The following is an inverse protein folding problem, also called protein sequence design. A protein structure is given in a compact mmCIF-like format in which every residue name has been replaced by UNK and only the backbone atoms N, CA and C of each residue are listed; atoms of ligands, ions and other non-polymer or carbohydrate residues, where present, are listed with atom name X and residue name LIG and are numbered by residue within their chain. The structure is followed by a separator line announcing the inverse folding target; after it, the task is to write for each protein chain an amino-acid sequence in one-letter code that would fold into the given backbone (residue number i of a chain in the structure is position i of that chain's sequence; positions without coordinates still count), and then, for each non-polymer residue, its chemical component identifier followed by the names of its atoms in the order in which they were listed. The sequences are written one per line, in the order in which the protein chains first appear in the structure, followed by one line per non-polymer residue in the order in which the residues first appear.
data_IF_124776686242
#
_entry.id   IF_124776686242
#
_cell.length_a   1.000
_cell.length_b   1.000
_cell.length_c   1.000
_cell.angle_alpha   90.00
_cell.angle_beta   90.00
_cell.angle_gamma   90.00
#
_symmetry.space_group_name_H-M   'P 1'
#
loop_
_entity.id
_entity.type
_entity.pdbx_description
1 polymer ?
#
# COMPACT_ATOMS: atom_id res chain seq x y z
N UNK A 1 -1.92 -16.76 -20.43
CA UNK A 1 -3.25 -16.13 -20.12
C UNK A 1 -3.13 -16.53 -18.07
N UNK A 2 -4.07 -15.64 -17.11
CA UNK A 2 -4.04 -15.77 -16.36
C UNK A 2 -4.46 -16.76 -15.52
N UNK A 3 -5.82 -17.31 -16.58
CA UNK A 3 -6.26 -18.84 -16.04
C UNK A 3 -5.60 -19.94 -16.32
N UNK A 4 -4.63 -20.13 -16.96
CA UNK A 4 -3.47 -21.09 -17.55
C UNK A 4 -2.96 -20.57 -15.86
N UNK A 5 -2.02 -19.73 -15.58
CA UNK A 5 -1.39 -19.36 -14.27
C UNK A 5 -2.11 -20.10 -13.13
N UNK A 6 -3.38 -19.33 -12.93
CA UNK A 6 -4.36 -20.54 -11.70
C UNK A 6 -4.14 -21.99 -11.87
N UNK A 7 -4.42 -22.48 -12.76
CA UNK A 7 -4.76 -23.89 -13.10
C UNK A 7 -2.85 -24.41 -12.53
N UNK A 8 -2.07 -23.80 -13.18
CA UNK A 8 -0.62 -24.24 -12.25
C UNK A 8 -0.70 -24.05 -11.01
N UNK A 9 -0.90 -23.13 -10.62
CA UNK A 9 -1.20 -22.90 -8.66
C UNK A 9 -1.64 -23.94 -8.38
N UNK A 10 -3.06 -24.52 -8.86
CA UNK A 10 -3.82 -25.55 -8.04
C UNK A 10 -2.99 -26.75 -8.61
N UNK A 11 -2.54 -27.05 -9.56
CA UNK A 11 -1.88 -28.82 -9.72
C UNK A 11 -0.94 -28.64 -8.79
N UNK A 12 -0.02 -27.96 -8.65
CA UNK A 12 0.74 -27.49 -7.80
C UNK A 12 0.48 -28.31 -6.32
N UNK A 13 -0.42 -27.08 -6.09
CA UNK A 13 -0.95 -27.79 -4.65
C UNK A 13 -1.26 -29.05 -4.44
N UNK A 14 -2.54 -29.89 -5.70
CA UNK A 14 -2.52 -31.12 -5.38
C UNK A 14 -1.44 -31.28 -5.52
N UNK A 15 -0.40 -31.64 -5.96
CA UNK A 15 0.93 -32.47 -6.48
C UNK A 15 1.24 -32.87 -4.99
N UNK A 16 1.66 -31.35 -4.30
CA UNK A 16 2.32 -31.26 -3.09
C UNK A 16 1.40 -31.80 -2.08
N UNK A 17 0.22 -31.29 -1.98
CA UNK A 17 -0.44 -32.68 -0.79
C UNK A 17 -0.35 -34.27 -1.24
N UNK A 18 -0.36 -35.00 -2.46
CA UNK A 18 -0.02 -36.25 -3.00
C UNK A 18 0.89 -36.36 -2.32
N UNK A 19 1.92 -36.23 -2.29
CA UNK A 19 3.43 -35.96 -2.19
C UNK A 19 3.80 -35.69 -0.77
N UNK A 20 2.85 -35.31 -0.04
CA UNK A 20 3.03 -34.90 1.47
C UNK A 20 4.02 -33.70 1.96
N UNK A 21 3.81 -32.79 1.17
CA UNK A 21 4.21 -31.94 1.31
C UNK A 21 3.87 -30.47 1.76
N UNK A 22 2.90 -30.92 1.33
CA UNK A 22 1.63 -29.84 2.18
C UNK A 22 0.84 -31.05 3.29
N UNK A 23 -0.04 -30.92 4.25
CA UNK A 23 -0.65 -31.48 5.28
C UNK A 23 -2.33 -31.32 4.40
N UNK A 24 -2.90 -32.49 3.94
CA UNK A 24 -4.34 -32.28 3.76
C UNK A 24 -5.08 -32.45 4.97
N UNK A 25 -4.92 -32.34 6.21
CA UNK A 25 -5.80 -32.38 7.52
C UNK A 25 -6.09 -30.62 7.62
N UNK A 26 -5.01 -29.69 7.53
CA UNK A 26 -5.27 -28.19 7.87
C UNK A 26 -6.26 -28.26 6.00
N UNK A 27 -7.53 -27.87 6.32
CA UNK A 27 -7.88 -26.95 5.28
C UNK A 27 -7.88 -25.69 4.87
N UNK A 28 -7.01 -25.15 5.94
CA UNK A 28 -6.93 -23.67 5.21
C UNK A 28 -5.62 -23.49 4.43
N UNK A 29 -4.77 -24.34 4.44
CA UNK A 29 -3.93 -24.87 3.40
C UNK A 29 -4.24 -24.03 2.15
N UNK A 30 -5.39 -24.72 1.38
CA UNK A 30 -5.91 -23.89 -0.18
C UNK A 30 -6.55 -22.49 0.37
N UNK A 31 -6.64 -22.29 1.10
CA UNK A 31 -7.12 -20.92 1.36
C UNK A 31 -5.45 -20.00 1.50
N UNK A 32 -4.75 -20.44 1.97
CA UNK A 32 -3.48 -19.64 2.04
C UNK A 32 -2.75 -19.77 0.63
N UNK A 33 -3.30 -21.00 0.14
CA UNK A 33 -2.18 -21.15 -1.47
C UNK A 33 -3.04 -20.26 -2.32
N UNK A 34 -4.27 -19.84 -2.57
CA UNK A 34 -5.08 -19.12 -2.49
C UNK A 34 -4.79 -17.16 -3.14
N UNK A 35 -3.58 -17.10 -1.81
CA UNK A 35 -3.17 -15.81 -1.96
C UNK A 35 -2.41 -15.70 -2.75
N UNK A 36 -1.67 -16.77 -3.47
CA UNK A 36 -0.41 -16.76 -4.76
C UNK A 36 -1.20 -16.91 -6.31
N UNK A 37 -2.47 -16.17 -6.30
CA UNK A 37 -3.05 -16.23 -7.31
C UNK A 37 -3.27 -14.48 -7.50
N UNK A 38 -2.77 -13.65 -7.13
CA UNK A 38 -2.55 -12.50 -7.14
C UNK A 38 -1.09 -12.01 -7.39
N UNK A 39 0.01 -13.19 -7.06
CA UNK A 39 1.25 -12.74 -7.43
C UNK A 39 1.27 -12.15 -9.26
N UNK A 40 0.81 -12.74 -10.04
CA UNK A 40 0.81 -11.37 -11.29
C UNK A 40 0.66 -10.15 -11.38
N UNK A 41 -0.26 -9.67 -10.68
CA UNK A 41 -0.79 -8.41 -10.01
C UNK A 41 0.30 -7.44 -9.02
N UNK A 42 1.38 -8.38 -8.35
CA UNK A 42 1.51 -7.52 -7.42
C UNK A 42 3.29 -7.81 -7.53
N UNK A 43 3.86 -6.07 -7.55
CA UNK A 43 5.51 -6.54 -7.47
C UNK A 43 6.30 -7.09 -6.22
N UNK A 44 5.41 -6.77 -4.80
CA UNK A 44 5.86 -7.45 -3.58
C UNK A 44 4.89 -8.36 -3.18
N UNK A 45 4.89 -9.32 -2.53
CA UNK A 45 4.34 -10.30 -1.76
C UNK A 45 4.88 -10.51 -0.64
N UNK A 46 4.13 -10.05 0.40
CA UNK A 46 4.77 -10.44 1.96
C UNK A 46 3.91 -11.03 2.59
N UNK A 47 4.41 -12.11 3.42
CA UNK A 47 3.74 -12.99 4.47
C UNK A 47 4.73 -13.60 5.16
N UNK A 48 4.20 -13.70 6.76
CA UNK A 48 4.84 -14.32 7.92
C UNK A 48 4.38 -15.88 7.95
N UNK A 49 3.25 -16.15 6.61
CA UNK A 49 2.94 -17.81 6.66
C UNK A 49 3.82 -18.62 5.68
N UNK A 50 4.85 -19.76 6.62
CA UNK A 50 5.28 -20.22 6.21
C UNK A 50 5.24 -21.55 5.07
N UNK A 51 4.14 -21.32 4.66
CA UNK A 51 3.35 -21.99 3.45
C UNK A 51 4.23 -21.10 1.90
N UNK A 52 3.87 -19.92 2.53
CA UNK A 52 3.96 -19.11 1.11
C UNK A 52 4.93 -18.92 1.19
N UNK A 53 6.17 -18.50 1.95
CA UNK A 53 7.93 -18.74 2.28
C UNK A 53 8.24 -20.02 1.45
N UNK A 54 7.54 -21.14 1.42
CA UNK A 54 8.25 -22.24 0.77
C UNK A 54 7.81 -22.06 -1.06
N UNK A 55 6.35 -21.42 -1.24
CA UNK A 55 5.82 -22.26 -2.46
C UNK A 55 6.07 -20.48 -3.42
N UNK A 56 5.82 -19.09 -2.71
CA UNK A 56 6.10 -18.35 -3.44
C UNK A 56 7.13 -18.02 -4.48
N UNK A 57 8.15 -18.36 -3.86
CA UNK A 57 9.23 -17.71 -5.17
C UNK A 57 9.67 -18.90 -5.82
N UNK A 58 8.77 -19.68 -6.03
CA UNK A 58 8.31 -20.89 -7.42
C UNK A 58 7.59 -20.01 -8.69
N UNK A 59 6.76 -19.18 -7.97
CA UNK A 59 5.51 -18.65 -9.12
C UNK A 59 6.14 -17.25 -9.48
N UNK A 60 7.03 -16.54 -9.10
CA UNK A 60 7.61 -15.06 -8.83
C UNK A 60 8.22 -14.93 -10.27
N UNK A 61 8.60 -13.77 -10.41
CA UNK A 61 9.28 -13.37 -11.48
C UNK A 61 10.39 -12.89 -11.64
N UNK A 62 11.52 -12.15 -11.97
CA UNK A 62 12.50 -11.29 -12.07
C UNK A 62 12.51 -10.16 -11.59
N UNK A 63 10.99 -9.65 -11.67
CA UNK A 63 10.67 -8.12 -11.08
C UNK A 63 9.69 -7.95 -9.69
N UNK A 64 9.77 -9.16 -9.51
CA UNK A 64 8.84 -9.73 -7.95
C UNK A 64 9.77 -10.07 -7.23
N UNK A 65 9.20 -9.90 -5.46
CA UNK A 65 10.15 -10.18 -4.57
C UNK A 65 9.06 -10.92 -3.31
N UNK A 66 9.42 -11.76 -2.64
CA UNK A 66 8.71 -11.87 -1.50
C UNK A 66 9.33 -11.35 -0.39
N UNK A 67 8.53 -10.76 0.89
CA UNK A 67 9.16 -10.40 2.01
C UNK A 67 8.86 -11.09 2.79
N UNK A 68 9.67 -11.29 3.79
CA UNK A 68 8.76 -12.33 4.84
C UNK A 68 8.70 -11.16 5.68
N UNK A 69 7.04 -11.54 6.64
CA UNK A 69 6.93 -10.13 7.16
C UNK A 69 7.53 -9.81 8.42
N UNK A 70 8.37 -10.60 9.46
CA UNK A 70 9.19 -10.31 9.99
C UNK A 70 10.36 -9.24 9.56
N UNK A 71 10.70 -9.27 8.89
CA UNK A 71 12.00 -9.02 8.01
C UNK A 71 11.22 -7.36 7.65
N UNK A 72 10.23 -7.46 7.31
CA UNK A 72 9.44 -5.84 6.77
C UNK A 72 9.18 -5.43 7.99
N UNK A 73 8.78 -6.08 9.28
CA UNK A 73 8.37 -5.05 10.88
C UNK A 73 9.39 -4.71 10.94
N UNK A 74 10.98 -5.43 11.18
CA UNK A 74 12.18 -4.71 12.07
C UNK A 74 12.60 -3.62 11.03
N UNK A 75 12.64 -3.89 9.49
CA UNK A 75 12.32 -2.61 8.55
C UNK A 75 11.79 -1.76 8.96
N UNK A 76 10.81 -1.20 9.57
CA UNK A 76 9.59 -0.34 9.48
C UNK A 76 9.69 -0.03 10.87
N UNK A 77 10.03 -0.97 11.75
CA UNK A 77 10.72 -0.61 13.48
C UNK A 77 11.97 0.63 13.03
N UNK A 78 13.06 -0.13 12.56
CA UNK A 78 13.85 0.99 12.01
C UNK A 78 13.77 2.44 12.06
N UNK A 79 13.03 2.33 11.14
CA UNK A 79 12.25 3.80 10.46
C UNK A 79 11.21 4.42 11.31
N UNK A 80 10.73 4.15 11.99
CA UNK A 80 9.74 4.28 13.30
C UNK A 80 11.08 5.06 13.94
N UNK A 81 11.92 4.37 15.03
CA UNK A 81 12.95 5.00 15.69
C UNK A 81 14.07 6.15 15.09
N UNK A 82 13.77 6.19 13.36
CA UNK A 82 14.82 7.25 13.22
C UNK A 82 13.98 8.54 12.81
N UNK A 83 12.79 8.13 12.76
CA UNK A 83 11.58 9.16 12.95
C UNK A 83 11.20 9.76 14.06
N UNK A 84 10.68 8.90 14.83
CA UNK A 84 10.98 9.44 16.30
C UNK A 84 12.16 10.28 16.95
N UNK A 85 13.14 9.99 16.41
CA UNK A 85 14.30 10.92 16.96
C UNK A 85 14.45 12.59 16.56
N UNK A 86 13.73 12.68 15.61
CA UNK A 86 13.73 14.15 15.27
C UNK A 86 12.61 15.42 16.34
N UNK A 87 13.70 16.32 16.56
CA UNK A 87 12.97 17.39 17.35
C UNK A 87 11.34 17.52 17.05
N UNK A 88 10.69 18.19 17.83
CA UNK A 88 9.32 17.92 18.20
C UNK A 88 8.76 19.10 16.97
N UNK A 89 9.52 20.46 16.92
CA UNK A 89 9.46 21.56 16.14
C UNK A 89 9.49 20.98 14.27
N UNK A 90 9.82 19.59 14.23
CA UNK A 90 9.58 19.24 13.04
C UNK A 90 8.48 18.47 12.80
N UNK A 91 7.84 17.45 14.20
CA UNK A 91 6.79 16.75 13.98
C UNK A 91 5.55 17.54 13.91
N UNK A 92 5.97 18.90 14.35
CA UNK A 92 4.50 19.47 14.27
C UNK A 92 4.12 20.30 13.13
N UNK A 93 4.86 20.08 12.16
CA UNK A 93 4.81 20.56 10.49
C UNK A 93 3.63 19.57 10.43
N UNK A 94 3.37 17.68 10.70
CA UNK A 94 2.69 16.85 10.18
C UNK A 94 3.80 16.10 9.65
N UNK A 95 3.56 14.90 9.97
CA UNK A 95 4.18 13.65 9.32
C UNK A 95 4.32 13.57 7.36
N UNK A 96 3.25 14.25 6.89
CA UNK A 96 3.84 14.05 5.65
C UNK A 96 4.89 15.25 5.07
N UNK A 97 5.01 16.00 5.91
CA UNK A 97 6.62 16.81 5.75
C UNK A 97 7.43 16.70 6.05
N UNK A 98 8.04 15.39 6.74
CA UNK A 98 9.38 14.74 7.54
C UNK A 98 9.41 13.50 7.00
N UNK A 99 8.03 12.81 6.68
CA UNK A 99 8.30 11.44 6.64
C UNK A 99 7.08 10.74 5.21
N UNK A 100 7.09 11.21 4.35
CA UNK A 100 6.86 11.31 2.82
C UNK A 100 7.50 10.24 2.28
N UNK A 101 8.79 10.29 2.49
CA UNK A 101 9.38 9.24 2.28
C UNK A 101 10.60 8.25 3.10
N UNK A 102 11.03 6.96 2.93
CA UNK A 102 12.01 6.40 3.23
C UNK A 102 13.26 7.31 3.30
N UNK A 103 14.14 7.06 4.85
CA UNK A 103 15.39 8.07 4.68
C UNK A 103 16.63 7.71 3.72
N UNK A 104 17.12 8.65 3.28
CA UNK A 104 18.21 8.27 2.26
C UNK A 104 18.96 7.54 2.47
N UNK A 105 19.14 7.00 3.56
CA UNK A 105 20.27 5.90 4.44
C UNK A 105 20.15 4.78 3.59
N UNK A 106 21.09 4.11 2.96
CA UNK A 106 21.30 2.68 2.38
C UNK A 106 21.43 1.20 3.19
N UNK A 107 21.43 2.32 4.08
CA UNK A 107 21.62 0.66 5.12
C UNK A 107 19.84 0.22 5.27
N UNK A 108 18.95 1.34 5.30
CA UNK A 108 16.92 1.05 5.75
C UNK A 108 16.97 0.02 4.78
N UNK A 109 16.71 -1.19 5.50
CA UNK A 109 15.92 -2.38 4.20
C UNK A 109 14.65 -1.33 3.57
N UNK A 110 13.95 -0.94 4.16
CA UNK A 110 12.57 -0.39 3.74
C UNK A 110 13.12 0.73 3.08
N UNK A 111 14.38 1.16 2.44
CA UNK A 111 14.84 2.21 1.83
C UNK A 111 15.07 1.83 0.52
N UNK A 112 15.74 0.62 0.78
CA UNK A 112 16.29 -0.81 -0.61
C UNK A 112 15.06 -0.69 -1.19
N UNK A 113 14.08 -0.93 -0.82
CA UNK A 113 13.06 -1.39 -1.53
C UNK A 113 12.18 0.22 -2.09
N UNK A 114 12.09 0.51 -1.47
CA UNK A 114 11.85 1.85 -2.35
C UNK A 114 12.80 2.49 -3.14
N UNK A 115 13.58 2.23 -3.47
CA UNK A 115 14.46 2.63 -4.15
C UNK A 115 14.83 2.07 -5.66
N UNK A 116 14.57 0.62 -4.95
CA UNK A 116 14.65 -1.00 -6.04
C UNK A 116 12.89 -0.43 -7.03
N UNK A 117 12.31 -0.22 -6.31
CA UNK A 117 10.57 -0.38 -6.57
C UNK A 117 9.54 1.07 -7.26
N UNK A 118 10.18 2.03 -6.20
CA UNK A 118 9.53 3.30 -6.29
C UNK A 118 10.68 4.28 -7.40
N UNK A 119 11.96 4.06 -8.23
CA UNK A 119 12.35 4.56 -8.92
C UNK A 119 11.85 5.22 -9.62
N UNK A 120 11.10 6.32 -9.58
CA UNK A 120 10.82 7.84 -10.26
C UNK A 120 11.91 8.79 -10.25
N UNK A 121 12.54 8.77 -11.34
CA UNK A 121 13.47 9.70 -11.74
C UNK A 121 13.09 10.86 -10.91
N UNK A 122 13.07 10.99 -9.66
CA UNK A 122 12.48 12.09 -8.70
C UNK A 122 14.12 13.16 -8.58
N UNK A 123 15.56 12.68 -8.95
CA UNK A 123 16.72 13.31 -8.83
C UNK A 123 16.64 14.61 -9.89
N UNK A 124 15.79 14.13 -11.30
CA UNK A 124 15.56 14.87 -12.39
C UNK A 124 14.64 16.43 -12.21
N UNK A 125 13.79 15.94 -11.54
CA UNK A 125 12.35 16.95 -10.90
C UNK A 125 12.92 17.69 -10.04
N UNK A 126 13.91 17.50 -9.02
CA UNK A 126 14.31 18.51 -7.67
C UNK A 126 15.53 19.73 -8.52
N UNK A 127 16.18 19.34 -10.01
CA UNK A 127 17.02 20.28 -10.55
C UNK A 127 16.23 20.90 -11.88
N UNK A 128 14.72 19.99 -12.31
CA UNK A 128 14.10 20.79 -13.10
C UNK A 128 12.99 21.08 -12.05
N UNK A 129 13.42 22.32 -11.49
CA UNK A 129 12.56 23.52 -11.03
C UNK A 129 12.20 23.92 -12.38
N UNK A 130 11.50 23.30 -13.58
CA UNK A 130 11.14 24.33 -14.36
C UNK A 130 9.86 25.10 -13.77
N UNK A 131 10.51 26.10 -13.50
CA UNK A 131 9.43 27.38 -13.53
C UNK A 131 8.65 27.09 -14.25
N UNK A 132 7.61 26.41 -14.04
CA UNK A 132 6.49 26.61 -14.46
C UNK A 132 5.86 28.12 -13.56
N UNK A 133 6.38 28.58 -14.68
CA UNK A 133 5.81 30.14 -14.49
C UNK A 133 3.99 29.99 -14.36
N UNK A 134 3.67 29.31 -13.43
CA UNK A 134 2.00 29.12 -12.69
C UNK A 134 2.34 30.74 -12.59
N UNK A 135 1.94 31.62 -13.55
CA UNK A 135 1.39 33.06 -13.73
C UNK A 135 0.52 33.04 -11.56
N UNK A 136 0.94 33.47 -10.43
CA UNK A 136 0.55 33.53 -9.49
C UNK A 136 -0.46 34.02 -9.52
N UNK A 137 -0.92 35.19 -9.81
CA UNK A 137 -1.98 36.25 -10.45
C UNK A 137 -3.17 34.84 -11.31
N UNK A 138 -3.07 34.57 -12.26
CA UNK A 138 -3.63 33.03 -12.37
C UNK A 138 -4.34 32.25 -12.10
N UNK A 139 -3.39 31.91 -10.98
CA UNK A 139 -3.57 30.86 -9.52
C UNK A 139 -4.53 31.61 -8.68
N UNK A 140 -3.96 32.58 -7.90
CA UNK A 140 -5.22 33.18 -7.36
C UNK A 140 -6.01 33.58 -8.00
N UNK A 141 -6.66 34.21 -8.89
CA UNK A 141 -7.85 34.13 -9.72
C UNK A 141 -8.39 33.14 -9.99
N UNK A 142 -8.11 31.70 -10.11
CA UNK A 142 -8.52 30.88 -10.12
C UNK A 142 -9.32 30.31 -8.75
N UNK A 143 -8.71 30.52 -7.40
CA UNK A 143 -8.28 30.17 -6.54
C UNK A 143 -9.50 31.32 -6.29
N UNK A 144 -9.86 32.60 -6.57
CA UNK A 144 -10.77 33.32 -6.01
C UNK A 144 -11.86 33.01 -6.47
N UNK A 145 -12.10 32.52 -8.43
CA UNK A 145 -13.12 31.63 -8.63
C UNK A 145 -13.96 30.88 -8.46
N UNK A 146 -12.96 29.44 -7.52
CA UNK A 146 -13.19 28.96 -7.28
C UNK A 146 -13.83 29.00 -5.40
N UNK A 147 -13.78 29.68 -4.79
CA UNK A 147 -14.44 30.38 -3.75
C UNK A 147 -15.48 30.90 -3.57
N UNK A 148 -15.86 31.38 -4.78
CA UNK A 148 -16.68 32.34 -5.06
C UNK A 148 -17.92 31.78 -6.03
N UNK A 149 -17.70 30.72 -6.52
CA UNK A 149 -18.52 29.69 -7.28
C UNK A 149 -19.51 29.30 -6.03
N UNK A 150 -20.74 29.58 -6.98
CA UNK A 150 -22.03 29.34 -6.16
C UNK A 150 -22.02 27.79 -5.87
N UNK A 151 -22.13 27.92 -4.61
CA UNK A 151 -22.54 25.87 -4.46
C UNK A 151 -23.78 25.53 -5.16
N UNK A 152 -23.91 25.80 -6.40
CA UNK A 152 -25.08 24.70 -6.88
C UNK A 152 -25.34 23.47 -6.37
N UNK A 153 -26.24 23.66 -5.06
CA UNK A 153 -27.02 22.06 -4.47
C UNK A 153 -27.53 21.44 -5.52
N UNK A 154 -27.83 21.94 -6.79
CA UNK A 154 -28.81 21.35 -7.86
C UNK A 154 -27.73 20.25 -8.97
N UNK A 155 -26.48 20.38 -9.14
CA UNK A 155 -26.22 19.53 -10.11
C UNK A 155 -25.57 17.95 -10.05
N UNK A 156 -25.28 18.25 -8.33
CA UNK A 156 -24.72 16.84 -7.84
C UNK A 156 -25.64 16.08 -7.85
N UNK A 157 -26.14 14.85 -8.74
CA UNK A 157 -27.50 14.24 -8.82
C UNK A 157 -26.95 13.12 -7.17
N UNK A 158 -27.84 13.57 -6.24
CA UNK A 158 -27.93 12.94 -5.12
C UNK A 158 -27.07 11.14 -4.77
N UNK A 159 -27.33 10.82 -6.16
CA UNK A 159 -26.90 9.60 -6.03
C UNK A 159 -25.46 8.96 -6.36
N UNK A 160 -24.20 9.89 -6.57
CA UNK A 160 -23.28 9.44 -6.79
C UNK A 160 -22.43 9.85 -5.51
N UNK A 161 -22.70 10.60 -4.41
CA UNK A 161 -22.12 11.34 -3.37
C UNK A 161 -22.52 10.47 -2.41
N UNK A 162 -23.27 9.30 -2.54
CA UNK A 162 -23.35 7.91 -1.27
C UNK A 162 -22.61 7.29 -0.90
N UNK A 163 -21.35 7.36 -1.52
CA UNK A 163 -20.30 6.55 -2.11
C UNK A 163 -19.68 6.31 -0.64
N UNK A 164 -19.67 7.67 0.43
CA UNK A 164 -18.55 7.58 1.39
C UNK A 164 -19.25 8.40 2.26
N UNK A 165 -20.91 8.61 2.70
CA UNK A 165 -21.47 9.07 3.79
C UNK A 165 -20.99 8.38 5.22
N UNK A 166 -19.92 8.72 5.85
CA UNK A 166 -19.72 8.04 7.34
C UNK A 166 -20.65 8.51 8.29
N UNK A 167 -21.62 7.59 8.91
CA UNK A 167 -22.60 7.69 9.51
C UNK A 167 -22.01 8.20 10.89
N UNK A 168 -21.37 7.31 11.78
CA UNK A 168 -20.44 7.26 13.06
C UNK A 168 -19.13 6.33 13.14
N UNK A 169 -18.57 7.17 14.31
CA UNK A 169 -17.53 6.50 13.98
C UNK A 169 -17.67 5.30 15.51
N UNK A 170 -17.19 4.18 15.96
CA UNK A 170 -17.16 3.17 16.49
C UNK A 170 -15.60 2.70 16.99
N UNK A 171 -15.84 2.49 18.78
CA UNK A 171 -14.67 1.89 19.11
C UNK A 171 -14.18 0.39 19.29
N UNK A 172 -13.29 0.36 18.51
CA UNK A 172 -13.12 -1.20 18.56
C UNK A 172 -13.02 -1.50 19.96
N UNK A 173 -13.06 -2.98 20.48
CA UNK A 173 -12.75 -3.78 21.76
C UNK A 173 -11.09 -3.71 22.09
N UNK A 174 -10.66 -2.82 21.56
CA UNK A 174 -8.95 -3.02 21.63
C UNK A 174 -8.50 -1.74 21.15
N UNK A 175 -8.93 -0.31 21.30
CA UNK A 175 -8.60 0.75 21.85
C UNK A 175 -8.95 1.58 20.45
N UNK A 176 -8.78 1.25 19.02
CA UNK A 176 -8.71 2.40 17.80
C UNK A 176 -10.07 2.15 17.18
N UNK A 177 -10.46 3.39 16.62
CA UNK A 177 -11.80 3.77 15.99
C UNK A 177 -11.58 3.57 14.55
N UNK A 178 -12.84 3.72 14.00
CA UNK A 178 -12.99 3.45 12.83
C UNK A 178 -14.76 3.76 12.60
N UNK A 179 -14.59 4.51 11.40
CA UNK A 179 -15.46 5.01 10.54
C UNK A 179 -16.81 3.64 9.87
N UNK A 180 -17.70 4.05 9.63
CA UNK A 180 -19.02 3.34 9.84
C UNK A 180 -19.68 3.41 8.80
N UNK A 181 -19.86 3.43 7.46
CA UNK A 181 -20.83 3.67 6.53
C UNK A 181 -22.23 3.83 6.96
N UNK A 182 -22.71 4.57 6.23
CA UNK A 182 -24.51 4.85 6.47
C UNK A 182 -25.31 3.64 6.45
N UNK A 183 -24.71 2.99 5.12
CA UNK A 183 -25.29 1.64 4.59
C UNK A 183 -25.14 0.23 5.34
N UNK A 184 -24.20 0.19 6.23
CA UNK A 184 -23.88 -0.73 6.87
C UNK A 184 -24.75 -0.65 8.97
N UNK A 185 -25.77 -0.41 8.73
CA UNK A 185 -27.02 -0.71 9.76
C UNK A 185 -27.40 -2.24 9.43
#
# INVERSE_FOLDING_TARGET
PYASYIIKVNIFFDICIKRGFISDVRKSNKIDISYLYYLPFCMIFISSDKLHRNCAPLFLTDKQEFIWGAELKDGLKKIDIHYSSYPDTVKEKGILSFASRPPKEKNMFVSQLWNKYMNFNFEEDTNQKKKTNIDDAALLKHLKQMKNAPMNDSSIQKEEMDFINLDRSVRKKKGNWYQVPKNMK
#
